data_IF_844246615121
#
_entry.id   IF_844246615121
#
_cell.length_a   1.000
_cell.length_b   1.000
_cell.length_c   1.000
_cell.angle_alpha   90.00
_cell.angle_beta   90.00
_cell.angle_gamma   90.00
#
_symmetry.space_group_name_H-M   'P 1'
#
loop_
_entity.id
_entity.type
_entity.pdbx_description
1 polymer ?
#
# COMPACT_ATOMS: atom_id res chain seq x y z
N UNK A 1 27.20 10.13 9.73
CA UNK A 1 28.74 10.65 9.89
C UNK A 1 28.89 10.55 8.59
N UNK A 2 29.88 10.85 7.39
CA UNK A 2 30.31 10.28 6.05
C UNK A 2 31.78 10.15 6.74
N UNK A 3 31.68 8.71 6.21
CA UNK A 3 33.36 8.17 6.31
C UNK A 3 34.64 9.70 6.19
N UNK A 4 35.41 8.63 7.04
CA UNK A 4 36.89 10.15 6.84
C UNK A 4 37.39 9.66 5.32
N UNK A 5 37.77 10.44 4.66
CA UNK A 5 38.97 10.51 3.87
C UNK A 5 40.13 11.17 3.74
N UNK A 6 41.09 10.86 3.11
CA UNK A 6 42.50 11.20 3.01
C UNK A 6 42.72 11.58 1.86
N UNK A 7 43.39 13.26 1.53
CA UNK A 7 43.74 13.71 0.66
C UNK A 7 45.12 14.43 0.98
N UNK A 8 46.42 14.18 0.46
CA UNK A 8 47.57 14.55 0.52
C UNK A 8 48.23 14.83 2.22
N UNK A 9 47.76 13.55 2.41
CA UNK A 9 48.71 13.04 3.34
C UNK A 9 47.37 13.91 5.08
N UNK A 10 46.37 14.58 4.66
CA UNK A 10 45.27 15.08 5.75
C UNK A 10 44.12 14.09 5.72
N UNK A 11 43.88 13.69 6.82
CA UNK A 11 42.55 13.20 6.79
C UNK A 11 41.40 14.03 7.28
N UNK A 12 40.29 14.08 6.98
CA UNK A 12 39.35 14.66 6.63
C UNK A 12 38.11 13.86 7.30
N UNK A 13 37.17 14.52 8.00
CA UNK A 13 35.87 14.18 8.82
C UNK A 13 35.05 15.13 8.76
N UNK A 14 33.99 14.50 8.25
CA UNK A 14 32.38 14.65 8.65
C UNK A 14 32.09 14.99 7.20
N UNK A 15 31.06 16.25 7.21
CA UNK A 15 30.34 16.98 6.01
C UNK A 15 31.61 17.84 5.40
N UNK A 16 31.40 17.74 3.78
CA UNK A 16 32.40 18.48 3.29
C UNK A 16 31.16 19.54 2.54
N UNK A 17 31.84 20.43 1.94
CA UNK A 17 31.29 21.49 1.05
C UNK A 17 31.55 21.69 -0.06
N UNK A 18 30.73 21.66 -1.40
CA UNK A 18 31.26 22.51 -2.57
C UNK A 18 30.48 23.72 -2.63
N UNK A 19 31.40 24.29 -2.51
CA UNK A 19 30.75 25.97 -2.88
C UNK A 19 31.96 27.49 -3.32
N UNK A 20 31.46 28.41 -3.04
CA UNK A 20 32.57 29.69 -3.54
C UNK A 20 33.16 29.76 -2.15
N UNK A 21 34.66 29.66 -2.34
CA UNK A 21 35.65 30.15 -1.28
C UNK A 21 35.60 31.75 -0.75
N UNK A 22 35.19 31.63 0.87
CA UNK A 22 35.11 32.73 1.51
C UNK A 22 35.95 32.48 2.70
N UNK A 23 36.57 33.28 2.38
CA UNK A 23 37.80 32.77 3.74
C UNK A 23 38.55 31.32 3.67
N UNK A 24 38.28 30.46 4.99
CA UNK A 24 38.21 29.06 5.41
C UNK A 24 36.96 28.36 5.17
N UNK A 25 35.96 29.21 4.92
CA UNK A 25 34.47 28.13 4.43
C UNK A 25 34.00 28.27 3.03
N UNK A 26 33.36 27.25 2.50
CA UNK A 26 32.93 27.10 1.74
C UNK A 26 31.41 27.95 1.82
N UNK A 27 31.02 28.64 1.04
CA UNK A 27 29.52 29.53 0.42
C UNK A 27 28.77 28.97 -0.39
N UNK A 28 27.39 29.01 0.04
CA UNK A 28 26.28 28.54 -1.29
C UNK A 28 26.61 29.70 -2.08
N UNK A 29 26.31 29.80 -3.50
CA UNK A 29 26.08 29.85 -4.95
C UNK A 29 24.83 30.79 -4.62
N UNK A 30 24.82 31.99 -5.03
CA UNK A 30 23.41 32.71 -4.68
C UNK A 30 23.19 33.20 -5.99
N UNK A 31 21.67 33.95 -5.71
CA UNK A 31 21.22 34.60 -7.63
C UNK A 31 21.69 33.82 -8.98
N UNK A 32 21.22 34.88 -9.59
CA UNK A 32 21.90 34.47 -11.27
C UNK A 32 23.19 33.76 -11.29
N UNK A 33 24.18 33.21 -10.15
CA UNK A 33 25.20 32.10 -10.25
C UNK A 33 24.77 30.74 -9.66
N UNK A 34 23.71 30.67 -8.61
CA UNK A 34 23.44 29.74 -8.25
C UNK A 34 22.39 29.22 -9.23
N UNK A 35 21.72 29.75 -10.32
CA UNK A 35 20.82 29.50 -11.14
C UNK A 35 21.36 29.09 -12.77
N UNK A 36 22.59 29.62 -12.99
CA UNK A 36 23.25 28.98 -13.97
C UNK A 36 23.68 27.68 -13.98
N UNK A 37 24.46 27.80 -12.71
CA UNK A 37 24.60 26.17 -11.82
C UNK A 37 23.67 25.10 -11.76
N UNK A 38 22.56 25.43 -11.72
CA UNK A 38 21.48 24.58 -11.33
C UNK A 38 20.86 24.15 -13.08
N UNK A 39 20.92 25.20 -13.78
CA UNK A 39 20.87 24.69 -15.43
C UNK A 39 21.92 24.24 -15.80
N UNK A 40 23.44 24.19 -15.46
CA UNK A 40 24.09 23.39 -16.15
C UNK A 40 23.82 22.03 -15.47
N UNK A 41 23.98 21.76 -14.46
CA UNK A 41 23.25 20.52 -13.72
C UNK A 41 22.17 19.59 -14.14
N UNK A 42 21.35 20.34 -15.01
CA UNK A 42 20.43 20.02 -15.87
C UNK A 42 18.37 19.79 -14.55
N UNK A 43 18.98 20.98 -13.25
CA UNK A 43 17.75 21.06 -12.99
C UNK A 43 16.56 21.73 -13.30
N UNK A 44 15.78 21.50 -13.16
CA UNK A 44 14.42 21.96 -13.44
C UNK A 44 14.32 23.57 -12.74
N UNK A 45 14.01 24.83 -13.31
CA UNK A 45 13.74 26.41 -12.85
C UNK A 45 12.18 26.01 -12.25
N UNK A 46 12.24 27.24 -11.39
CA UNK A 46 11.27 27.85 -10.74
C UNK A 46 10.59 28.82 -11.67
N UNK A 47 9.33 29.25 -11.76
CA UNK A 47 8.52 30.59 -12.13
C UNK A 47 8.71 31.71 -11.49
N UNK A 48 8.75 32.70 -11.76
CA UNK A 48 8.89 34.26 -11.08
C UNK A 48 7.92 33.61 -10.01
N UNK A 49 8.72 33.99 -8.49
CA UNK A 49 7.28 33.87 -7.36
C UNK A 49 7.37 32.92 -7.06
N UNK A 50 8.07 31.49 -7.37
CA UNK A 50 7.53 29.83 -6.74
C UNK A 50 8.47 29.91 -6.07
N UNK A 51 8.31 29.13 -5.38
CA UNK A 51 9.56 28.47 -4.12
C UNK A 51 9.21 27.04 -3.76
N UNK A 52 10.57 26.25 -4.09
CA UNK A 52 10.84 25.13 -4.17
C UNK A 52 12.29 24.66 -3.31
N UNK A 53 12.07 23.57 -3.88
CA UNK A 53 13.33 22.85 -3.38
C UNK A 53 13.91 21.54 -4.13
N UNK A 54 15.24 21.56 -5.25
CA UNK A 54 15.68 20.88 -5.72
C UNK A 54 16.55 20.20 -5.61
N UNK A 55 16.95 18.49 -4.81
CA UNK A 55 18.05 18.04 -4.93
C UNK A 55 18.41 17.56 -5.84
N UNK A 56 19.48 17.00 -6.05
CA UNK A 56 20.60 16.12 -6.93
C UNK A 56 21.16 15.22 -5.96
N UNK A 57 21.15 13.75 -6.00
CA UNK A 57 22.16 13.18 -5.81
C UNK A 57 23.17 12.57 -6.78
N UNK A 58 24.23 13.29 -6.50
CA UNK A 58 25.44 12.63 -7.84
C UNK A 58 26.28 11.33 -6.91
N UNK A 59 26.57 10.24 -8.31
CA UNK A 59 27.48 9.05 -7.30
C UNK A 59 26.78 8.53 -6.49
N UNK A 60 25.28 8.20 -6.86
CA UNK A 60 24.53 7.77 -5.33
C UNK A 60 24.64 6.32 -5.57
N UNK A 61 24.84 5.28 -4.26
CA UNK A 61 24.99 4.40 -4.25
C UNK A 61 23.48 3.86 -4.19
N UNK A 62 22.96 2.74 -5.10
CA UNK A 62 21.53 2.91 -5.36
C UNK A 62 20.83 1.18 -4.30
N UNK A 63 21.89 0.70 -3.45
CA UNK A 63 22.09 -0.22 -2.36
C UNK A 63 22.01 -1.58 -3.40
N UNK A 64 21.30 -2.06 -2.51
CA UNK A 64 21.49 -4.13 -2.59
C UNK A 64 20.15 -4.43 -2.78
N UNK A 65 19.86 -5.79 -3.52
CA UNK A 65 18.50 -6.76 -3.00
C UNK A 65 18.91 -7.73 -2.03
N UNK A 66 18.24 -7.90 -1.45
CA UNK A 66 18.70 -9.26 -0.58
C UNK A 66 17.55 -10.50 -1.21
N UNK A 67 18.35 -11.41 -1.74
CA UNK A 67 17.29 -12.82 -1.93
C UNK A 67 18.12 -13.74 -1.54
N UNK A 68 17.33 -14.52 -0.26
CA UNK A 68 18.03 -15.31 0.87
C UNK A 68 19.59 -14.64 1.16
N UNK A 69 20.51 -16.24 0.92
CA UNK A 69 21.70 -15.61 1.09
C UNK A 69 22.41 -14.79 -0.18
N UNK A 70 21.96 -14.16 -0.93
CA UNK A 70 22.53 -14.05 -2.01
C UNK A 70 22.19 -12.29 -1.98
N UNK A 71 23.02 -11.42 -2.19
CA UNK A 71 23.21 -9.83 -2.09
C UNK A 71 23.72 -9.40 -3.63
N UNK A 72 22.60 -8.64 -4.97
CA UNK A 72 22.63 -8.06 -6.10
C UNK A 72 22.74 -6.60 -5.78
N UNK A 73 23.27 -5.98 -6.61
CA UNK A 73 23.44 -4.55 -6.67
C UNK A 73 21.97 -4.09 -7.36
N UNK A 74 21.27 -3.22 -6.98
CA UNK A 74 19.94 -2.90 -7.28
C UNK A 74 20.25 -1.86 -8.24
N UNK A 75 19.30 -2.40 -9.66
CA UNK A 75 19.82 -1.84 -10.49
C UNK A 75 18.55 -0.29 -10.60
N UNK A 76 19.10 0.76 -11.17
CA UNK A 76 18.55 1.83 -11.47
C UNK A 76 16.34 1.90 -11.35
N UNK A 77 16.72 0.78 -12.26
CA UNK A 77 14.76 0.62 -12.36
C UNK A 77 14.00 0.07 -11.51
N UNK A 78 14.73 -1.13 -10.31
CA UNK A 78 14.71 -1.34 -9.13
C UNK A 78 14.46 -0.24 -7.96
N UNK A 79 15.56 0.51 -8.29
CA UNK A 79 15.54 2.10 -7.16
C UNK A 79 14.47 3.05 -7.59
N UNK A 80 14.34 2.83 -8.92
CA UNK A 80 12.82 4.13 -8.74
C UNK A 80 11.36 3.29 -8.23
N UNK A 81 11.60 2.03 -8.59
CA UNK A 81 10.61 1.13 -7.58
C UNK A 81 10.33 1.19 -6.36
N UNK A 82 11.93 1.00 -5.67
CA UNK A 82 12.16 1.04 -4.10
C UNK A 82 11.72 2.19 -4.03
N UNK A 83 12.38 3.22 -4.73
CA UNK A 83 11.79 4.71 -4.30
C UNK A 83 9.74 5.10 -4.18
N UNK A 84 9.38 4.28 -4.98
CA UNK A 84 8.13 4.01 -4.92
C UNK A 84 7.30 3.35 -3.70
N UNK A 85 8.29 2.72 -3.51
CA UNK A 85 7.59 1.58 -2.29
C UNK A 85 7.71 1.91 -1.36
N UNK A 86 9.25 2.97 -0.60
CA UNK A 86 9.59 3.47 0.36
C UNK A 86 8.07 5.03 0.60
N UNK A 87 7.67 5.63 -0.33
CA UNK A 87 7.08 6.88 -0.86
C UNK A 87 5.67 6.10 -0.36
N UNK A 88 5.15 5.01 -0.76
CA UNK A 88 3.86 4.44 -0.10
C UNK A 88 3.61 4.33 1.59
N UNK A 89 5.28 3.54 2.29
CA UNK A 89 5.03 3.39 3.12
C UNK A 89 5.41 4.44 4.30
N UNK A 90 5.62 5.09 4.08
CA UNK A 90 6.02 6.49 4.74
C UNK A 90 5.45 8.00 4.10
N UNK A 91 4.68 7.82 3.63
CA UNK A 91 4.45 9.11 3.46
C UNK A 91 2.54 8.99 2.62
N UNK A 92 2.07 7.59 2.46
CA UNK A 92 0.94 7.59 2.55
C UNK A 92 -0.53 8.65 3.74
N UNK A 93 0.03 9.09 4.22
CA UNK A 93 -0.83 9.58 5.17
C UNK A 93 -1.15 11.61 4.51
N UNK A 94 -0.15 11.87 4.06
CA UNK A 94 -0.49 12.86 3.03
C UNK A 94 -0.30 12.80 1.43
N UNK A 95 -0.73 11.75 0.63
CA UNK A 95 -0.97 11.35 -0.49
C UNK A 95 -2.59 10.57 -0.68
N UNK A 96 -3.45 10.55 0.49
CA UNK A 96 -4.89 10.15 0.42
C UNK A 96 -5.55 11.47 0.13
N UNK A 97 -6.81 11.19 -0.57
CA UNK A 97 -7.19 12.27 -0.79
C UNK A 97 -8.22 13.01 0.53
N UNK A 98 -8.54 14.35 0.26
CA UNK A 98 -9.50 15.04 1.14
C UNK A 98 -8.57 15.85 2.19
N UNK A 99 -7.29 15.91 2.01
CA UNK A 99 -6.54 16.68 2.24
C UNK A 99 -6.24 18.16 1.62
N UNK A 100 -6.05 19.59 1.86
CA UNK A 100 -6.68 20.66 2.07
C UNK A 100 -4.40 20.95 1.39
N UNK A 101 -3.54 20.02 1.97
CA UNK A 101 -2.18 19.72 1.45
C UNK A 101 -1.72 18.65 1.55
N UNK A 102 -2.55 18.28 0.40
CA UNK A 102 -2.27 17.12 -0.43
C UNK A 102 -0.69 16.80 -0.74
N UNK A 103 -0.02 16.06 -0.13
CA UNK A 103 1.67 15.59 -0.97
C UNK A 103 1.52 14.85 -2.41
N UNK A 104 1.81 15.55 -3.75
CA UNK A 104 1.48 14.73 -5.11
C UNK A 104 2.88 13.85 -4.86
N UNK A 105 2.94 12.92 -4.91
CA UNK A 105 4.33 12.34 -5.42
C UNK A 105 4.37 11.80 -6.15
N UNK A 106 5.63 11.52 -7.48
CA UNK A 106 5.48 10.71 -8.37
C UNK A 106 6.88 10.26 -8.48
N UNK A 107 7.34 9.59 -9.06
CA UNK A 107 8.54 8.82 -9.62
C UNK A 107 8.59 8.80 -10.88
N UNK A 108 9.89 8.81 -11.51
CA UNK A 108 10.33 8.62 -12.91
C UNK A 108 11.41 7.54 -13.02
N UNK A 109 11.33 6.67 -13.68
CA UNK A 109 13.18 5.92 -14.64
C UNK A 109 13.08 6.65 -16.07
N UNK A 110 14.29 7.12 -16.16
CA UNK A 110 14.62 8.03 -17.57
C UNK A 110 13.33 8.66 -18.21
N UNK A 111 12.52 9.35 -17.64
CA UNK A 111 11.71 10.10 -17.50
C UNK A 111 10.18 9.12 -17.83
N UNK A 112 10.25 8.07 -17.63
CA UNK A 112 8.75 7.10 -17.95
C UNK A 112 8.38 7.02 -16.10
N UNK A 113 6.90 7.37 -15.84
CA UNK A 113 6.69 7.37 -14.96
C UNK A 113 6.24 5.84 -14.12
N UNK A 114 6.51 5.95 -13.04
CA UNK A 114 6.44 4.80 -12.70
C UNK A 114 4.98 4.59 -11.50
N UNK A 115 3.93 3.45 -12.02
CA UNK A 115 2.84 3.65 -11.55
C UNK A 115 2.70 3.65 -9.81
N UNK A 116 2.01 3.78 -9.14
CA UNK A 116 2.24 4.42 -7.84
C UNK A 116 0.69 4.29 -7.62
N UNK A 117 0.37 3.11 -6.68
CA UNK A 117 -1.58 3.17 -6.59
C UNK A 117 -1.65 3.68 -5.23
N UNK A 118 -2.86 4.35 -5.42
CA UNK A 118 -3.63 5.08 -4.74
C UNK A 118 -3.60 4.53 -3.08
N UNK A 119 -2.98 4.50 -2.10
CA UNK A 119 -3.09 4.19 -0.79
C UNK A 119 -4.30 3.72 0.08
N UNK A 120 -5.07 4.38 -0.73
CA UNK A 120 -6.50 4.32 0.20
C UNK A 120 -7.24 2.90 -0.19
N UNK A 121 -6.82 2.61 -1.74
CA UNK A 121 -6.79 1.30 -2.47
C UNK A 121 -6.12 0.10 -2.50
N UNK A 122 -4.98 0.38 -1.37
CA UNK A 122 -4.12 -0.67 -1.53
C UNK A 122 -4.58 -1.39 -0.39
N UNK A 123 -4.71 -2.89 -0.56
CA UNK A 123 -5.31 -3.43 0.86
C UNK A 123 -4.21 -3.58 1.46
N UNK A 124 -3.09 -3.70 1.80
CA UNK A 124 -2.29 -3.59 2.34
C UNK A 124 -2.13 -2.06 3.22
N UNK A 125 -2.39 -1.22 3.01
CA UNK A 125 -1.79 -0.01 3.63
C UNK A 125 -3.85 0.34 4.08
N UNK A 126 -4.30 -0.51 3.27
CA UNK A 126 -6.32 0.20 3.75
C UNK A 126 -6.48 -0.23 5.28
N UNK A 127 -6.00 -0.87 6.39
CA UNK A 127 -6.78 -0.62 7.93
C UNK A 127 -5.76 0.62 8.12
N UNK A 128 -4.28 1.00 7.75
CA UNK A 128 -4.07 2.04 8.36
C UNK A 128 -4.80 3.39 8.02
N UNK A 129 -4.66 3.98 6.62
CA UNK A 129 -5.95 4.68 5.75
C UNK A 129 -6.64 4.93 6.69
N UNK A 130 -7.84 3.92 6.72
CA UNK A 130 -8.99 3.74 7.72
C UNK A 130 -9.02 4.18 9.52
N UNK A 131 -8.07 3.46 9.83
CA UNK A 131 -7.49 3.96 11.24
C UNK A 131 -7.08 5.96 10.85
N UNK A 132 -6.51 5.89 10.62
CA UNK A 132 -6.28 7.84 10.40
C UNK A 132 -7.29 8.22 10.15
N UNK A 133 -7.95 7.73 9.26
CA UNK A 133 -9.25 8.65 8.89
C UNK A 133 -10.52 8.73 10.52
N UNK A 134 -10.60 7.58 11.08
CA UNK A 134 -11.37 7.85 12.58
C UNK A 134 -10.46 8.45 13.53
N UNK A 135 -8.79 9.05 13.34
CA UNK A 135 -8.13 9.88 14.22
C UNK A 135 -8.92 11.63 14.08
N UNK A 136 -9.44 11.92 12.75
CA UNK A 136 -10.85 13.23 12.53
C UNK A 136 -11.65 12.78 13.17
N UNK A 137 -12.43 11.92 13.73
CA UNK A 137 -13.72 12.03 13.90
C UNK A 137 -14.40 11.95 15.77
N UNK A 138 -14.56 12.48 16.23
CA UNK A 138 -15.19 12.51 17.73
C UNK A 138 -15.33 11.28 18.04
N UNK A 139 -14.82 10.34 18.90
CA UNK A 139 -15.52 9.65 19.44
C UNK A 139 -14.70 7.89 18.90
N UNK A 140 -14.50 8.53 17.83
CA UNK A 140 -13.92 6.95 16.92
C UNK A 140 -12.06 6.55 17.27
N UNK A 141 -11.30 7.70 18.18
CA UNK A 141 -10.63 7.19 18.65
C UNK A 141 -10.15 7.17 20.00
N UNK A 142 -8.74 6.85 20.31
CA UNK A 142 -8.50 6.91 22.30
C UNK A 142 -7.08 7.68 22.45
N UNK A 143 -7.13 8.36 23.40
CA UNK A 143 -6.43 9.13 24.28
C UNK A 143 -5.78 8.82 24.96
N UNK A 144 -4.13 8.41 25.42
CA UNK A 144 -3.46 7.65 26.20
C UNK A 144 -4.42 8.55 27.97
N UNK A 145 -4.20 8.20 29.23
CA UNK A 145 -4.86 9.29 30.15
C UNK A 145 -3.47 9.87 30.52
N UNK A 146 -3.68 10.96 30.65
CA UNK A 146 -2.39 11.61 31.60
C UNK A 146 -2.93 13.04 32.16
N UNK A 147 -2.56 13.43 33.39
CA UNK A 147 -3.82 14.38 33.90
C UNK A 147 -2.18 15.75 34.10
N UNK A 148 -1.43 15.49 33.96
CA UNK A 148 -0.53 16.33 33.70
C UNK A 148 -0.31 16.93 32.05
N UNK A 149 0.25 18.48 31.97
CA UNK A 149 0.54 19.12 30.60
C UNK A 149 1.77 18.32 29.84
N UNK A 150 1.80 17.97 28.77
CA UNK A 150 0.41 18.18 27.88
C UNK A 150 -0.51 16.87 28.23
N UNK A 151 -1.87 17.20 27.63
CA UNK A 151 -2.74 16.19 28.26
C UNK A 151 -3.09 15.12 27.50
N UNK A 152 -3.68 15.76 25.97
CA UNK A 152 -4.07 14.65 24.70
C UNK A 152 -2.09 14.95 24.44
N UNK A 153 -1.22 13.50 24.56
CA UNK A 153 0.28 13.11 24.05
C UNK A 153 -0.28 12.70 22.17
N UNK A 154 -1.44 12.32 22.41
CA UNK A 154 -1.78 11.53 20.96
C UNK A 154 -3.09 10.59 20.99
N UNK A 155 -3.40 10.49 19.66
CA UNK A 155 -4.61 9.96 19.47
C UNK A 155 -4.18 8.62 18.45
N UNK A 156 -5.34 7.59 19.08
CA UNK A 156 -5.13 6.56 18.69
C UNK A 156 -6.29 5.56 18.25
N UNK A 157 -6.36 4.77 17.04
CA UNK A 157 -6.90 4.09 16.51
C UNK A 157 -6.91 2.79 15.21
N UNK A 158 -7.20 2.12 16.02
CA UNK A 158 -7.38 0.55 14.99
C UNK A 158 -8.40 0.05 14.24
N UNK A 159 -7.79 -0.25 13.08
CA UNK A 159 -8.78 -1.19 12.52
C UNK A 159 -8.68 -2.38 11.94
N UNK A 160 -9.41 -3.62 11.91
CA UNK A 160 -9.23 -4.82 11.30
C UNK A 160 -10.00 -4.39 9.90
N UNK A 161 -9.36 -5.48 8.79
CA UNK A 161 -9.41 -5.94 7.63
C UNK A 161 -8.74 -7.15 7.24
N UNK A 162 -9.43 -7.73 5.85
CA UNK A 162 -8.77 -8.80 5.25
C UNK A 162 -7.34 -8.30 5.32
N UNK A 163 -6.32 -9.69 4.97
CA UNK A 163 -5.11 -9.50 5.34
C UNK A 163 -4.65 -9.80 3.37
N UNK A 164 -4.12 -9.81 2.56
CA UNK A 164 -3.65 -9.93 1.20
C UNK A 164 -3.51 -11.44 0.75
N UNK A 165 -4.09 -11.74 -0.17
CA UNK A 165 -4.04 -13.49 -0.43
C UNK A 165 -2.34 -13.07 -1.07
N UNK A 166 -2.15 -12.83 -1.96
CA UNK A 166 -0.50 -12.25 -2.78
C UNK A 166 -0.16 -10.47 -2.41
N UNK A 167 1.27 -10.80 -2.03
CA UNK A 167 1.66 -9.58 -1.73
C UNK A 167 2.31 -8.69 -3.02
N UNK A 168 1.52 -7.16 -2.76
CA UNK A 168 1.59 -6.36 -4.46
C UNK A 168 3.16 -6.33 -3.97
N UNK A 169 3.82 -6.37 -5.54
CA UNK A 169 5.50 -6.24 -5.69
C UNK A 169 6.08 -5.06 -5.10
N UNK A 170 5.37 -3.99 -5.65
CA UNK A 170 5.85 -2.87 -5.48
C UNK A 170 5.50 -2.68 -3.75
N UNK A 171 4.78 -3.02 -2.88
CA UNK A 171 4.28 -2.79 -1.80
C UNK A 171 5.18 -4.10 -0.80
N UNK A 172 6.35 -4.63 -1.84
CA UNK A 172 6.86 -5.26 -0.77
C UNK A 172 8.05 -5.13 -0.73
N UNK A 173 8.50 -4.33 -1.90
CA UNK A 173 10.14 -3.65 -1.85
C UNK A 173 10.89 -3.09 -0.71
N UNK A 174 9.79 -1.97 -0.37
CA UNK A 174 10.28 -1.06 1.05
C UNK A 174 9.55 -1.63 2.50
N UNK A 175 8.89 -2.82 2.15
CA UNK A 175 7.88 -2.93 3.09
C UNK A 175 8.75 -2.96 4.47
N UNK A 176 8.08 -2.69 5.63
CA UNK A 176 8.41 -2.16 7.05
C UNK A 176 8.50 -3.44 8.29
N UNK A 177 8.09 -4.88 7.68
CA UNK A 177 7.21 -5.92 8.42
C UNK A 177 7.33 -6.78 7.17
N UNK A 178 7.01 -8.27 7.80
CA UNK A 178 7.18 -9.37 6.78
C UNK A 178 5.74 -9.82 7.50
N UNK A 179 4.54 -9.98 6.40
CA UNK A 179 3.32 -10.88 6.96
C UNK A 179 2.21 -9.80 6.48
N UNK A 180 1.85 -10.62 7.12
CA UNK A 180 0.12 -9.57 7.42
C UNK A 180 0.07 -8.46 8.45
N UNK A 181 -0.54 -7.70 8.19
CA UNK A 181 -0.10 -6.23 8.85
C UNK A 181 -0.79 -6.45 10.75
N UNK A 182 -0.15 -6.17 11.77
CA UNK A 182 -0.82 -5.67 12.96
C UNK A 182 0.21 -5.07 13.74
N UNK A 183 0.19 -4.01 13.32
CA UNK A 183 1.26 -3.09 12.99
C UNK A 183 0.38 -1.44 13.35
N UNK A 184 1.35 -0.97 14.23
CA UNK A 184 0.97 0.78 14.83
C UNK A 184 1.67 1.75 13.83
N UNK A 185 1.55 2.61 12.55
CA UNK A 185 1.90 3.53 12.38
C UNK A 185 1.97 4.66 13.07
N UNK A 186 3.61 4.82 14.47
CA UNK A 186 3.42 5.78 14.59
C UNK A 186 3.64 7.15 13.65
N UNK A 187 3.15 8.14 13.85
CA UNK A 187 3.56 9.34 12.82
C UNK A 187 3.66 10.99 13.95
N UNK A 188 4.12 11.65 13.18
CA UNK A 188 4.15 12.93 13.89
C UNK A 188 2.81 13.84 13.46
N UNK A 189 2.94 14.45 13.80
CA UNK A 189 1.97 15.79 13.56
C UNK A 189 1.81 16.27 12.59
N UNK A 190 3.18 16.55 11.97
CA UNK A 190 3.03 16.68 10.67
C UNK A 190 1.96 15.44 9.16
N UNK A 191 1.96 14.51 9.73
CA UNK A 191 1.58 13.69 8.81
C UNK A 191 2.09 12.57 8.41
N UNK A 192 3.66 12.24 9.07
CA UNK A 192 4.58 11.59 8.40
C UNK A 192 4.93 10.27 9.62
N UNK A 193 5.08 9.33 8.99
CA UNK A 193 5.11 7.80 9.40
C UNK A 193 6.73 8.23 10.08
N UNK A 194 7.03 7.79 11.38
CA UNK A 194 7.92 7.55 12.01
C UNK A 194 8.68 6.26 11.67
N UNK A 195 7.75 5.35 11.65
CA UNK A 195 8.13 3.74 12.10
C UNK A 195 6.70 3.17 11.81
N UNK A 196 6.78 1.86 12.29
CA UNK A 196 5.68 0.92 12.55
C UNK A 196 5.94 -0.47 13.21
N UNK A 197 5.27 0.15 15.04
CA UNK A 197 5.41 -0.92 15.74
C UNK A 197 4.34 -2.17 16.00
N UNK A 198 4.90 -3.20 15.73
CA UNK A 198 4.62 -4.57 15.99
C UNK A 198 3.31 -4.79 16.99
N UNK A 199 1.84 -4.95 16.77
CA UNK A 199 1.53 -5.60 18.27
C UNK A 199 1.41 -7.18 18.41
N UNK A 200 0.15 -7.99 18.80
CA UNK A 200 -0.09 -8.78 19.25
C UNK A 200 -0.70 -9.64 17.56
N UNK A 201 0.20 -10.50 17.16
CA UNK A 201 -0.74 -10.90 15.58
C UNK A 201 -2.02 -11.54 15.76
N UNK A 202 -2.67 -11.03 15.02
CA UNK A 202 -4.33 -12.18 14.97
C UNK A 202 -4.21 -13.62 14.92
N UNK A 203 -5.33 -14.61 15.51
CA UNK A 203 -5.44 -15.73 15.53
C UNK A 203 -5.78 -16.27 14.46
N UNK A 204 -6.31 -15.38 13.69
CA UNK A 204 -6.79 -15.77 12.10
C UNK A 204 -6.05 -15.28 11.00
N UNK A 205 -5.02 -16.25 10.58
CA UNK A 205 -4.12 -15.48 9.37
C UNK A 205 -5.04 -14.77 7.87
N UNK A 206 -6.28 -14.88 7.97
CA UNK A 206 -6.70 -14.34 7.19
C UNK A 206 -7.53 -13.03 7.47
N UNK A 207 -7.10 -12.44 8.39
CA UNK A 207 -7.32 -11.32 9.19
C UNK A 207 -6.09 -10.15 9.67
N UNK A 208 -5.93 -9.26 9.04
CA UNK A 208 -4.34 -8.17 9.36
C UNK A 208 -5.52 -6.84 10.00
N UNK A 209 -4.56 -5.63 10.89
CA UNK A 209 -5.10 -5.12 11.11
C UNK A 209 -3.82 -4.18 11.45
N UNK A 210 -4.23 -2.75 10.83
CA UNK A 210 -3.55 -1.63 11.02
C UNK A 210 -4.21 -0.96 12.11
N UNK A 211 -3.25 0.18 12.83
CA UNK A 211 -3.34 1.43 14.21
C UNK A 211 -2.67 2.13 13.38
N UNK A 212 -3.11 3.50 14.08
CA UNK A 212 -2.41 4.72 13.54
C UNK A 212 -2.05 5.01 15.31
N UNK A 213 -1.22 6.22 15.25
CA UNK A 213 -0.68 6.75 17.10
C UNK A 213 -0.22 7.97 15.94
N UNK A 214 -1.23 8.96 15.97
CA UNK A 214 -0.47 10.54 15.85
C UNK A 214 -0.68 10.92 17.16
N UNK A 215 0.69 11.39 17.07
CA UNK A 215 1.57 12.67 17.86
C UNK A 215 0.39 13.86 18.69
N UNK A 216 -0.26 14.28 19.09
CA UNK A 216 -0.82 15.52 20.03
C UNK A 216 -0.09 16.56 19.15
N UNK A 217 -0.90 17.89 19.25
CA UNK A 217 -0.36 19.41 19.06
C UNK A 217 0.89 19.69 20.00
N UNK A 218 0.06 19.74 21.31
CA UNK A 218 1.38 19.75 22.31
C UNK A 218 2.06 18.86 22.48
N UNK A 219 2.25 17.76 22.27
CA UNK A 219 3.12 16.86 22.83
C UNK A 219 3.92 16.36 21.39
N UNK A 220 4.10 16.73 20.36
CA UNK A 220 4.74 16.56 19.10
C UNK A 220 6.14 17.21 19.36
N UNK A 221 6.36 18.30 20.01
CA UNK A 221 8.08 18.28 20.01
C UNK A 221 8.85 17.09 21.14
N UNK A 222 8.24 16.67 21.95
CA UNK A 222 8.54 15.39 23.00
C UNK A 222 8.60 14.07 21.73
N UNK A 223 8.10 14.46 21.05
CA UNK A 223 8.82 13.27 20.13
C UNK A 223 9.26 13.20 19.32
N UNK A 224 9.62 14.78 18.55
CA UNK A 224 10.30 14.88 18.15
C UNK A 224 11.82 14.93 18.68
N UNK A 225 12.47 15.19 20.03
CA UNK A 225 13.45 15.07 21.24
C UNK A 225 14.36 13.58 21.00
N UNK A 226 12.62 12.51 20.89
CA UNK A 226 12.60 11.07 20.66
C UNK A 226 13.32 10.49 19.51
N UNK A 227 13.73 11.87 18.33
CA UNK A 227 14.04 10.71 17.05
C UNK A 227 15.58 11.05 17.17
N UNK A 228 15.98 9.47 16.65
CA UNK A 228 17.64 10.24 16.14
C UNK A 228 17.80 10.58 14.86
N UNK A 229 18.99 11.10 14.28
CA UNK A 229 18.96 11.47 13.07
C UNK A 229 18.63 10.89 11.84
N UNK A 230 18.34 9.66 11.93
CA UNK A 230 17.72 8.70 11.04
C UNK A 230 16.25 9.25 10.79
N UNK A 231 15.28 9.65 12.15
CA UNK A 231 14.28 9.91 12.19
C UNK A 231 13.17 8.51 12.23
N UNK A 232 13.92 7.40 12.08
CA UNK A 232 13.10 6.24 12.09
C UNK A 232 12.65 5.74 13.52
N UNK A 233 12.91 6.38 14.50
CA UNK A 233 12.02 5.57 15.70
C UNK A 233 11.96 6.90 16.39
N UNK A 234 11.31 6.44 17.86
CA UNK A 234 11.43 7.20 18.66
C UNK A 234 11.43 6.31 20.33
N UNK A 235 13.31 7.10 19.99
CA UNK A 235 14.24 6.19 21.26
C UNK A 235 14.05 6.89 23.11
N UNK A 236 13.81 6.42 23.72
CA UNK A 236 14.01 6.89 25.45
C UNK A 236 15.53 7.32 25.56
N UNK A 237 16.13 6.71 25.26
CA UNK A 237 17.87 7.23 25.50
C UNK A 237 18.00 8.46 25.16
N UNK A 238 18.62 9.58 26.74
CA UNK A 238 18.79 10.58 26.83
C UNK A 238 18.18 11.04 26.84
N UNK A 239 16.90 10.92 26.96
CA UNK A 239 15.50 11.76 27.19
C UNK A 239 15.34 11.88 29.11
N UNK A 240 14.76 13.13 29.61
CA UNK A 240 14.50 13.61 30.75
C UNK A 240 13.49 14.21 30.78
N UNK A 241 12.83 14.16 32.29
CA UNK A 241 11.51 15.05 32.47
C UNK A 241 10.70 14.62 31.79
N UNK A 242 9.99 15.41 31.56
CA UNK A 242 8.57 15.41 30.94
C UNK A 242 8.32 14.90 29.31
N UNK A 243 9.66 14.90 28.81
CA UNK A 243 9.72 14.43 27.24
C UNK A 243 9.66 12.60 27.54
N UNK A 244 10.72 12.46 28.54
CA UNK A 244 10.60 11.10 28.49
C UNK A 244 9.43 10.47 29.35
N UNK A 245 8.64 10.86 30.35
CA UNK A 245 7.10 10.50 30.54
C UNK A 245 6.28 10.40 29.25
N UNK A 246 6.05 11.33 28.33
CA UNK A 246 5.28 11.61 27.58
C UNK A 246 5.40 10.30 26.20
N UNK A 247 6.91 9.76 25.96
CA UNK A 247 7.26 9.21 24.69
C UNK A 247 6.79 7.55 25.76
N UNK A 248 7.80 7.39 26.81
CA UNK A 248 6.93 5.85 27.43
C UNK A 248 5.50 6.00 28.06
N UNK A 249 4.59 7.22 28.08
CA UNK A 249 3.07 6.83 27.93
C UNK A 249 2.37 6.26 27.06
N UNK A 250 2.97 7.01 25.51
CA UNK A 250 2.72 6.47 24.58
C UNK A 250 3.13 5.28 24.09
N UNK A 251 4.54 4.59 24.38
CA UNK A 251 4.44 3.49 23.92
C UNK A 251 3.83 2.43 25.00
N UNK A 252 3.83 2.68 26.87
CA UNK A 252 3.12 1.97 27.54
C UNK A 252 1.56 1.66 26.64
N UNK A 253 0.78 2.66 26.37
CA UNK A 253 -0.77 2.47 25.87
C UNK A 253 -0.24 1.72 24.42
N UNK A 254 0.39 2.17 23.46
CA UNK A 254 0.14 1.17 22.11
C UNK A 254 0.17 -0.43 22.65
N UNK A 255 1.57 -0.53 23.41
CA UNK A 255 1.64 -1.83 24.09
C UNK A 255 0.11 -2.84 24.54
N UNK A 256 -0.44 -2.09 25.50
CA UNK A 256 -1.33 -1.96 25.86
C UNK A 256 -3.24 -2.26 25.05
N UNK A 257 -3.05 -1.85 23.85
CA UNK A 257 -4.18 -1.84 23.19
C UNK A 257 -3.69 -2.07 21.87
N UNK A 258 -2.62 -2.35 21.37
CA UNK A 258 -2.20 -2.26 20.03
C UNK A 258 -2.34 -4.62 19.65
N UNK A 259 -3.95 -4.98 19.95
CA UNK A 259 -3.61 -6.16 20.05
C UNK A 259 -5.46 -6.29 19.43
N UNK A 260 -5.60 -7.44 18.54
CA UNK A 260 -6.54 -7.95 18.04
C UNK A 260 -7.93 -8.13 18.80
N UNK A 261 -9.21 -7.18 18.45
CA UNK A 261 -10.33 -8.02 18.81
C UNK A 261 -10.67 -9.15 18.74
N UNK A 262 -10.53 -10.21 19.91
CA UNK A 262 -10.91 -11.28 19.64
C UNK A 262 -12.72 -11.83 20.44
N UNK A 263 -13.26 -11.84 19.54
CA UNK A 263 -14.93 -12.33 19.87
C UNK A 263 -14.64 -13.13 21.10
N UNK A 264 -15.79 -13.10 22.50
CA UNK A 264 -15.87 -14.47 23.04
C UNK A 264 -16.42 -15.18 22.36
N UNK A 265 -16.84 -16.30 21.81
CA UNK A 265 -17.45 -17.28 20.88
C UNK A 265 -17.70 -17.72 22.38
N UNK A 266 -19.23 -17.99 22.52
CA UNK A 266 -20.23 -19.09 23.36
C UNK A 266 -20.25 -19.94 22.46
N UNK A 267 -19.29 -21.32 22.92
CA UNK A 267 -19.66 -22.70 22.44
C UNK A 267 -21.17 -23.14 22.22
N UNK A 268 -21.65 -22.39 22.48
CA UNK A 268 -23.67 -23.22 22.13
C UNK A 268 -24.47 -22.21 21.11
N UNK A 269 -23.54 -21.31 20.33
CA UNK A 269 -24.23 -20.87 19.64
C UNK A 269 -23.50 -20.90 18.40
N UNK A 270 -22.76 -21.83 17.86
CA UNK A 270 -21.95 -22.01 17.01
C UNK A 270 -22.77 -22.06 15.44
N UNK A 271 -24.29 -22.64 15.69
CA UNK A 271 -24.75 -22.34 14.11
C UNK A 271 -26.07 -21.23 13.38
N UNK A 272 -25.73 -20.37 14.31
CA UNK A 272 -26.85 -18.99 14.06
C UNK A 272 -26.19 -18.12 14.39
N UNK A 273 -25.18 -17.95 14.89
CA UNK A 273 -24.34 -16.54 15.21
C UNK A 273 -23.31 -16.17 14.09
N UNK A 274 -23.05 -17.08 13.22
CA UNK A 274 -21.69 -17.35 13.03
C UNK A 274 -21.50 -15.79 11.37
N UNK A 275 -23.04 -15.33 11.43
CA UNK A 275 -23.27 -14.61 10.02
C UNK A 275 -23.51 -13.40 9.92
N UNK A 276 -23.54 -12.85 11.06
CA UNK A 276 -24.05 -11.37 11.35
C UNK A 276 -22.62 -10.38 11.47
N UNK A 277 -21.34 -10.83 12.14
CA UNK A 277 -20.04 -10.05 11.86
C UNK A 277 -19.48 -10.26 10.28
N UNK A 278 -19.88 -11.49 9.60
CA UNK A 278 -19.14 -11.99 8.27
C UNK A 278 -20.18 -10.26 7.17
N UNK A 279 -21.62 -10.31 7.10
CA UNK A 279 -21.69 -9.18 6.98
C UNK A 279 -21.53 -7.71 6.84
N UNK A 280 -20.89 -7.64 7.93
CA UNK A 280 -20.39 -6.17 8.31
C UNK A 280 -19.08 -5.78 7.59
N UNK A 281 -18.22 -6.72 7.81
CA UNK A 281 -17.29 -7.35 7.36
C UNK A 281 -17.39 -7.43 5.82
N UNK A 282 -17.69 -7.62 5.06
CA UNK A 282 -17.94 -7.57 3.79
C UNK A 282 -18.15 -6.09 3.09
N UNK A 283 -18.81 -5.33 3.90
CA UNK A 283 -18.97 -3.63 3.60
C UNK A 283 -18.26 -2.87 2.65
N UNK A 284 -16.84 -3.73 3.83
CA UNK A 284 -15.62 -2.86 3.57
C UNK A 284 -14.39 -3.70 2.40
N UNK A 285 -15.02 -4.42 1.74
CA UNK A 285 -14.19 -5.63 0.69
C UNK A 285 -14.12 -4.81 -0.28
N UNK A 286 -15.10 -4.24 -1.01
CA UNK A 286 -15.92 -3.48 -2.40
C UNK A 286 -14.46 -2.23 -2.89
N UNK A 287 -13.59 -1.66 -1.56
CA UNK A 287 -13.16 -0.73 -1.69
C UNK A 287 -11.58 -1.21 -2.55
N UNK A 288 -10.70 -2.05 -2.21
CA UNK A 288 -9.78 -2.19 -1.93
C UNK A 288 -9.23 -3.61 -3.04
N UNK A 289 -9.61 -4.28 -3.61
CA UNK A 289 -9.11 -5.16 -4.28
C UNK A 289 -9.24 -5.20 -6.19
N UNK A 290 -8.27 -4.19 -6.10
CA UNK A 290 -8.15 -3.95 -7.84
C UNK A 290 -6.54 -4.88 -8.14
N UNK A 291 -6.82 -6.43 -8.28
CA UNK A 291 -6.19 -7.23 -9.42
C UNK A 291 -4.72 -6.95 -9.33
N UNK A 292 -4.16 -8.20 -8.87
CA UNK A 292 -2.46 -8.86 -9.23
C UNK A 292 -2.55 -10.84 -10.04
N UNK A 293 -3.45 -11.12 -11.10
CA UNK A 293 -3.40 -11.97 -11.03
C UNK A 293 -2.40 -13.11 -12.31
N UNK A 294 -1.20 -13.77 -11.28
CA UNK A 294 0.11 -14.58 -12.45
C UNK A 294 -1.41 -16.24 -12.15
N UNK A 295 -1.46 -16.60 -12.92
CA UNK A 295 -2.04 -17.80 -13.51
C UNK A 295 -0.61 -18.79 -13.10
N UNK A 296 -1.11 -20.09 -12.19
CA UNK A 296 -0.63 -20.68 -11.90
C UNK A 296 -0.49 -22.06 -13.15
N UNK A 297 0.82 -22.28 -13.80
CA UNK A 297 0.85 -23.53 -15.03
C UNK A 297 1.80 -24.19 -14.19
N UNK A 298 1.49 -25.69 -13.92
CA UNK A 298 2.50 -26.64 -13.90
C UNK A 298 1.88 -28.01 -14.76
N UNK A 299 3.61 -28.20 -15.21
CA UNK A 299 3.55 -29.14 -16.05
C UNK A 299 4.60 -29.09 -17.38
N UNK A 300 5.53 -29.41 -16.79
CA UNK A 300 7.00 -30.36 -17.38
C UNK A 300 7.18 -30.06 -19.29
N UNK A 301 8.89 -29.89 -19.51
CA UNK A 301 9.07 -30.70 -20.54
C UNK A 301 10.45 -29.19 -21.65
N UNK A 302 11.05 -29.46 -21.31
CA UNK A 302 12.37 -28.99 -21.96
C UNK A 302 12.17 -28.59 -23.43
N UNK A 303 12.77 -27.58 -23.87
CA UNK A 303 12.78 -26.94 -25.46
C UNK A 303 13.53 -25.74 -25.03
N UNK A 304 14.33 -25.06 -25.24
CA UNK A 304 15.17 -23.91 -26.03
C UNK A 304 14.55 -24.02 -27.41
N UNK A 305 13.98 -22.60 -27.70
CA UNK A 305 14.10 -21.33 -28.47
C UNK A 305 13.94 -20.16 -28.93
N UNK A 306 14.76 -19.63 -29.23
CA UNK A 306 15.15 -18.17 -29.51
C UNK A 306 13.82 -16.63 -29.49
N UNK A 307 14.69 -16.10 -28.54
CA UNK A 307 13.76 -14.75 -28.91
C UNK A 307 12.77 -14.43 -29.71
N UNK A 308 11.43 -14.13 -29.03
CA UNK A 308 11.00 -12.44 -29.92
C UNK A 308 10.08 -11.70 -28.38
N UNK A 309 10.64 -10.11 -28.28
CA UNK A 309 9.72 -9.19 -27.52
C UNK A 309 8.58 -8.87 -27.75
N UNK A 310 7.69 -9.59 -27.48
CA UNK A 310 5.73 -9.69 -27.60
C UNK A 310 5.63 -8.38 -26.36
N UNK A 311 5.28 -7.95 -27.16
CA UNK A 311 4.33 -6.45 -25.74
C UNK A 311 3.14 -7.25 -25.27
N UNK A 312 3.22 -7.39 -23.70
CA UNK A 312 2.46 -8.14 -22.85
C UNK A 312 1.07 -7.18 -23.45
N UNK A 313 0.22 -8.62 -23.87
CA UNK A 313 -1.46 -7.75 -23.93
C UNK A 313 -1.96 -7.27 -23.28
N UNK A 314 -2.50 -6.42 -23.02
CA UNK A 314 -3.50 -5.55 -22.09
C UNK A 314 -4.48 -6.44 -22.10
N UNK A 315 -4.52 -6.57 -20.27
CA UNK A 315 -5.52 -7.58 -19.75
C UNK A 315 -6.80 -7.03 -19.34
N UNK A 316 -7.67 -7.57 -19.01
CA UNK A 316 -8.86 -7.39 -18.18
C UNK A 316 -8.94 -6.31 -16.88
N UNK A 317 -9.77 -5.57 -16.17
CA UNK A 317 -9.19 -5.07 -15.10
C UNK A 317 -10.49 -5.65 -14.66
N UNK A 318 -10.97 -5.87 -12.85
CA UNK A 318 -12.27 -5.60 -11.92
C UNK A 318 -12.10 -3.82 -12.10
N UNK A 319 -13.19 -3.33 -11.83
CA UNK A 319 -13.00 -1.69 -11.56
C UNK A 319 -14.05 -1.30 -10.84
N UNK A 320 -15.20 -2.47 -10.44
CA UNK A 320 -15.82 -2.55 -9.35
C UNK A 320 -16.22 -3.78 -9.11
N UNK A 321 -16.62 -3.96 -7.70
CA UNK A 321 -16.80 -5.21 -7.12
C UNK A 321 -15.23 -5.41 -7.22
N UNK A 322 -15.27 -7.29 -6.59
CA UNK A 322 -16.37 -8.05 -6.47
C UNK A 322 -17.44 -7.89 -5.00
N UNK A 323 -19.06 -7.60 -5.33
CA UNK A 323 -19.52 -7.14 -4.34
C UNK A 323 -20.58 -8.72 -4.34
N UNK A 324 -21.37 -8.83 -2.75
CA UNK A 324 -22.53 -9.74 -2.44
C UNK A 324 -23.68 -8.61 -3.04
N UNK A 325 -24.28 -8.98 -3.45
CA UNK A 325 -25.96 -8.07 -3.67
C UNK A 325 -27.25 -9.17 -3.57
N UNK A 326 -27.97 -8.76 -3.34
CA UNK A 326 -29.45 -9.05 -3.39
C UNK A 326 -30.59 -9.00 -4.08
N UNK A 327 -30.29 -9.75 -5.18
CA UNK A 327 -31.12 -9.80 -6.59
C UNK A 327 -32.38 -10.72 -6.33
N UNK A 328 -33.99 -9.96 -6.21
CA UNK A 328 -35.11 -10.76 -6.07
C UNK A 328 -35.00 -11.55 -5.26
N UNK A 329 -34.70 -11.58 -3.78
CA UNK A 329 -33.99 -12.64 -2.84
C UNK A 329 -32.93 -13.71 -3.33
N UNK A 330 -32.25 -13.70 -4.39
CA UNK A 330 -31.19 -14.45 -4.31
C UNK A 330 -29.71 -13.70 -4.03
N UNK A 331 -28.92 -14.58 -3.62
CA UNK A 331 -27.85 -13.82 -2.83
C UNK A 331 -26.13 -13.55 -4.07
N UNK A 332 -25.65 -12.91 -5.29
CA UNK A 332 -24.99 -13.01 -6.49
C UNK A 332 -23.95 -11.68 -5.72
N UNK A 333 -22.87 -12.41 -6.52
CA UNK A 333 -21.52 -11.93 -6.77
C UNK A 333 -21.42 -11.29 -7.65
N UNK A 334 -21.44 -9.80 -7.93
CA UNK A 334 -21.41 -9.19 -8.99
C UNK A 334 -20.11 -8.42 -9.04
N UNK A 335 -18.89 -8.47 -10.37
CA UNK A 335 -18.13 -7.21 -10.39
C UNK A 335 -17.98 -6.93 -11.79
N UNK A 336 -18.31 -5.18 -12.24
CA UNK A 336 -18.30 -4.83 -13.39
C UNK A 336 -16.39 -4.85 -13.83
N UNK A 337 -16.08 -5.31 -15.22
CA UNK A 337 -14.96 -5.51 -15.56
C UNK A 337 -14.72 -4.32 -16.77
N UNK A 338 -13.97 -3.69 -16.55
CA UNK A 338 -13.16 -2.51 -17.88
C UNK A 338 -12.15 -3.88 -18.53
N UNK A 339 -12.45 -3.75 -19.90
CA UNK A 339 -12.14 -4.86 -20.69
C UNK A 339 -10.84 -3.73 -21.81
N UNK A 340 -9.78 -4.09 -21.96
CA UNK A 340 -8.63 -3.43 -23.16
C UNK A 340 -9.40 -3.07 -24.44
N UNK A 341 -9.01 -1.95 -25.25
CA UNK A 341 -9.37 -2.21 -26.87
C UNK A 341 -8.24 -2.69 -27.21
N UNK A 342 -9.21 -4.41 -27.91
CA UNK A 342 -8.32 -5.25 -28.95
C UNK A 342 -8.65 -4.96 -30.13
N UNK A 343 -7.12 -5.73 -30.75
CA UNK A 343 -7.46 -5.31 -32.51
C UNK A 343 -8.52 -6.04 -33.34
N UNK A 344 -8.33 -7.63 -32.28
CA UNK A 344 -9.48 -8.75 -33.17
C UNK A 344 -10.55 -8.68 -32.17
N UNK A 345 -11.47 -9.55 -32.44
CA UNK A 345 -12.40 -9.89 -31.49
C UNK A 345 -12.05 -10.84 -30.53
N UNK A 346 -12.56 -10.95 -29.13
CA UNK A 346 -12.18 -11.51 -28.67
C UNK A 346 -12.71 -12.44 -27.34
N UNK A 347 -12.64 -13.85 -26.81
CA UNK A 347 -13.58 -14.61 -25.93
C UNK A 347 -13.05 -14.06 -24.44
N UNK A 348 -13.76 -13.68 -23.70
CA UNK A 348 -13.53 -13.48 -22.56
C UNK A 348 -14.12 -14.39 -21.34
N UNK A 349 -13.51 -15.30 -20.61
CA UNK A 349 -14.17 -16.17 -19.56
C UNK A 349 -13.55 -15.99 -18.25
N UNK A 350 -15.60 -15.53 -17.31
CA UNK A 350 -14.61 -15.48 -16.06
C UNK A 350 -15.07 -17.15 -15.41
N UNK A 351 -13.61 -17.23 -14.58
CA UNK A 351 -13.67 -18.00 -13.62
C UNK A 351 -13.72 -18.05 -12.33
N UNK A 352 -14.90 -18.20 -11.46
CA UNK A 352 -14.97 -18.32 -10.31
C UNK A 352 -14.56 -19.39 -9.50
N UNK A 353 -13.80 -19.45 -8.55
CA UNK A 353 -12.88 -19.90 -7.63
C UNK A 353 -13.03 -19.58 -5.93
N UNK A 354 -13.86 -20.92 -5.45
CA UNK A 354 -14.41 -20.81 -3.88
C UNK A 354 -12.98 -20.87 -3.06
N UNK A 355 -13.03 -19.93 -2.18
CA UNK A 355 -11.79 -19.63 -1.14
C UNK A 355 -11.76 -20.73 0.27
N UNK A 356 -11.33 -21.52 0.48
CA UNK A 356 -11.43 -22.30 1.80
C UNK A 356 -10.21 -21.69 2.83
N UNK A 357 -10.49 -22.34 4.31
CA UNK A 357 -9.25 -22.06 5.05
C UNK A 357 -7.87 -22.63 4.78
N UNK A 358 -7.03 -22.43 4.02
CA UNK A 358 -5.44 -22.58 3.64
C UNK A 358 -5.25 -22.55 2.24
N UNK A 359 -6.74 -22.06 1.39
CA UNK A 359 -5.76 -21.87 -0.14
C UNK A 359 -7.22 -21.47 -1.17
N UNK A 360 -7.19 -21.82 -2.32
CA UNK A 360 -7.99 -22.30 -3.00
C UNK A 360 -9.01 -23.78 -2.87
N UNK A 361 -10.44 -24.16 -2.92
CA UNK A 361 -10.78 -25.24 -3.23
C UNK A 361 -10.22 -26.09 -4.31
N UNK A 362 -9.74 -27.52 -4.23
CA UNK A 362 -9.82 -28.15 -5.24
C UNK A 362 -11.14 -28.36 -5.48
N UNK A 363 -11.55 -28.91 -6.80
CA UNK A 363 -12.40 -29.01 -8.01
C UNK A 363 -13.29 -29.73 -7.03
N UNK A 364 -14.49 -29.70 -6.33
CA UNK A 364 -15.61 -30.95 -6.50
C UNK A 364 -15.62 -31.29 -4.89
N UNK A 365 -15.22 -30.68 -3.89
CA UNK A 365 -15.85 -30.63 -2.51
C UNK A 365 -16.97 -29.40 -2.37
N UNK A 366 -17.50 -28.35 -2.56
CA UNK A 366 -18.52 -27.85 -2.81
C UNK A 366 -19.02 -27.32 -3.89
N UNK A 367 -20.28 -27.58 -3.83
CA UNK A 367 -21.06 -27.06 -4.94
C UNK A 367 -19.80 -25.39 -6.15
N UNK A 368 -20.12 -25.88 -7.21
CA UNK A 368 -19.32 -24.90 -7.98
C UNK A 368 -19.89 -23.83 -7.97
N UNK A 369 -19.35 -22.80 -8.11
CA UNK A 369 -19.68 -21.34 -8.10
C UNK A 369 -20.61 -21.31 -10.15
N UNK A 370 -21.90 -20.48 -9.82
CA UNK A 370 -22.34 -20.20 -11.41
C UNK A 370 -22.08 -19.31 -11.68
N UNK A 371 -21.65 -18.93 -12.42
CA UNK A 371 -21.68 -17.53 -13.66
C UNK A 371 -23.09 -17.49 -14.26
N UNK A 372 -23.76 -16.86 -14.31
CA UNK A 372 -25.19 -16.20 -14.75
C UNK A 372 -25.06 -15.57 -16.01
N UNK A 373 -23.96 -14.84 -16.42
CA UNK A 373 -24.41 -13.97 -16.85
C UNK A 373 -23.42 -12.26 -16.78
N UNK A 374 -23.04 -11.93 -18.14
CA UNK A 374 -22.37 -10.50 -18.41
C UNK A 374 -23.68 -9.19 -18.65
N UNK A 375 -23.24 -8.18 -17.97
CA UNK A 375 -24.58 -7.18 -18.25
C UNK A 375 -23.40 -5.98 -19.07
N UNK A 376 -23.92 -5.00 -20.28
CA UNK A 376 -23.65 -4.18 -20.50
C UNK A 376 -23.76 -3.11 -19.89
N UNK A 377 -22.28 -2.61 -18.69
CA UNK A 377 -22.57 -1.27 -17.91
C UNK A 377 -23.43 -0.02 -18.27
N UNK A 378 -23.55 -0.01 -19.78
CA UNK A 378 -23.60 1.17 -20.02
C UNK A 378 -25.57 1.46 -20.74
N UNK A 379 -25.74 0.19 -21.10
CA UNK A 379 -27.18 -0.04 -21.83
C UNK A 379 -27.95 -1.02 -20.97
N UNK A 380 -27.16 -2.06 -20.50
CA UNK A 380 -28.23 -2.99 -19.75
C UNK A 380 -28.29 -4.22 -20.22
N UNK A 381 -27.49 -4.46 -21.57
CA UNK A 381 -27.53 -5.81 -22.80
C UNK A 381 -26.97 -7.23 -21.93
N UNK A 382 -27.27 -8.12 -22.23
CA UNK A 382 -27.38 -9.06 -21.06
C UNK A 382 -27.29 -10.26 -22.02
N UNK A 383 -25.50 -10.91 -21.70
CA UNK A 383 -25.24 -12.04 -22.34
C UNK A 383 -25.07 -13.45 -20.94
N UNK A 384 -25.69 -14.94 -21.48
CA UNK A 384 -25.62 -15.55 -20.70
C UNK A 384 -24.31 -16.23 -20.70
N UNK A 385 -24.55 -16.96 -19.84
CA UNK A 385 -22.62 -17.81 -19.59
C UNK A 385 -21.59 -17.29 -18.99
N UNK A 386 -20.69 -18.58 -19.03
CA UNK A 386 -19.60 -18.22 -18.20
C UNK A 386 -18.29 -17.20 -19.11
N UNK A 387 -18.25 -17.32 -20.67
CA UNK A 387 -18.19 -16.27 -21.58
C UNK A 387 -18.68 -15.69 -22.54
N UNK A 388 -17.86 -14.36 -22.78
CA UNK A 388 -18.70 -13.50 -23.80
C UNK A 388 -17.81 -13.08 -25.07
N UNK A 389 -18.05 -13.51 -26.34
CA UNK A 389 -17.19 -12.86 -27.28
C UNK A 389 -17.53 -11.67 -27.02
N UNK A 390 -16.09 -10.62 -27.55
CA UNK A 390 -16.18 -8.92 -27.38
C UNK A 390 -15.36 -8.46 -28.52
N UNK A 391 -16.08 -7.99 -29.63
CA UNK A 391 -15.93 -7.32 -30.50
C UNK A 391 -15.30 -5.70 -30.61
N UNK A 392 -14.85 -5.22 -31.78
CA UNK A 392 -14.21 -4.02 -31.61
C UNK A 392 -14.85 -3.26 -31.23
N UNK A 393 -16.41 -2.73 -31.65
CA UNK A 393 -17.73 -2.21 -31.50
C UNK A 393 -18.10 -2.09 -30.14
N UNK A 394 -18.03 -3.87 -29.44
CA UNK A 394 -18.97 -4.25 -27.95
C UNK A 394 -18.05 -2.84 -26.93
N UNK A 395 -19.26 -2.48 -26.23
CA UNK A 395 -18.50 -2.06 -24.59
C UNK A 395 -17.47 -2.73 -24.00
N UNK A 396 -17.02 -2.00 -23.48
CA UNK A 396 -15.78 -2.06 -22.65
C UNK A 396 -15.72 -2.36 -20.97
N UNK A 397 -17.26 -2.19 -20.42
CA UNK A 397 -17.54 -2.08 -19.24
C UNK A 397 -18.45 -3.53 -19.41
N UNK A 398 -18.20 -4.26 -18.85
CA UNK A 398 -19.04 -5.75 -18.23
C UNK A 398 -19.51 -5.77 -17.14
N UNK A 399 -20.86 -5.84 -16.09
CA UNK A 399 -20.77 -6.35 -15.09
C UNK A 399 -20.78 -8.16 -14.70
N UNK A 400 -19.99 -9.09 -14.87
CA UNK A 400 -20.44 -10.24 -14.24
C UNK A 400 -21.33 -10.45 -13.41
N UNK A 401 -22.17 -11.55 -12.83
CA UNK A 401 -23.07 -11.76 -12.20
C UNK A 401 -22.45 -13.78 -11.56
N UNK A 402 -22.56 -13.78 -10.34
CA UNK A 402 -22.31 -15.39 -10.12
C UNK A 402 -22.88 -15.58 -9.02
N UNK A 403 -23.50 -16.65 -8.86
CA UNK A 403 -24.41 -17.35 -7.96
C UNK A 403 -23.07 -18.14 -7.18
N UNK A 404 -22.70 -17.53 -5.63
CA UNK A 404 -22.02 -18.36 -4.78
C UNK A 404 -22.34 -19.45 -4.21
N UNK A 405 -21.55 -20.49 -3.94
CA UNK A 405 -22.19 -21.37 -3.09
C UNK A 405 -22.51 -21.06 -1.70
N UNK A 406 -23.37 -22.34 -0.94
CA UNK A 406 -23.75 -21.57 0.03
C UNK A 406 -22.57 -21.80 1.01
N UNK A 407 -22.36 -20.91 2.26
CA UNK A 407 -21.13 -20.00 2.87
C UNK A 407 -20.36 -20.22 2.35
N UNK A 408 -19.78 -19.97 1.28
CA UNK A 408 -18.45 -19.66 0.50
C UNK A 408 -18.36 -18.16 -0.19
N UNK A 409 -17.01 -18.10 -0.14
CA UNK A 409 -16.27 -16.98 -0.60
C UNK A 409 -15.96 -17.20 -2.22
N UNK A 410 -16.13 -16.53 -3.19
CA UNK A 410 -15.75 -16.55 -4.45
C UNK A 410 -15.17 -15.52 -5.14
N UNK A 411 -13.73 -15.85 -5.72
CA UNK A 411 -12.57 -14.97 -6.39
C UNK A 411 -13.27 -15.25 -7.72
N UNK A 412 -12.79 -13.84 -8.84
CA UNK A 412 -13.09 -14.03 -10.25
C UNK A 412 -11.36 -13.88 -10.80
N UNK A 413 -11.10 -14.89 -11.67
CA UNK A 413 -10.48 -14.92 -12.36
C UNK A 413 -10.87 -14.43 -13.76
N UNK A 414 -10.10 -14.44 -14.47
CA UNK A 414 -10.19 -13.90 -16.24
C UNK A 414 -9.30 -14.20 -17.14
N UNK A 415 -10.20 -15.07 -18.10
CA UNK A 415 -9.13 -15.72 -19.22
C UNK A 415 -9.74 -14.61 -20.25
N UNK A 416 -8.51 -14.51 -21.31
CA UNK A 416 -8.86 -14.30 -22.61
C UNK A 416 -8.25 -14.93 -23.90
N UNK A 417 -8.69 -15.68 -24.71
CA UNK A 417 -8.13 -16.05 -26.04
C UNK A 417 -8.80 -15.23 -27.28
N UNK A 418 -8.03 -15.44 -28.01
CA UNK A 418 -8.51 -14.89 -29.82
C UNK A 418 -9.81 -16.04 -29.56
N UNK A 419 -10.70 -14.73 -30.40
CA UNK A 419 -11.40 -15.95 -31.43
C UNK A 419 -11.11 -16.05 -32.59
N UNK A 420 -11.01 -17.45 -32.95
CA UNK A 420 -10.26 -18.37 -33.54
C UNK A 420 -10.93 -18.21 -35.14
#
# INVERSE_FOLDING_TARGET
MGDGFQHDGVRYTGRHWLGVQEGEIAQALIGDEAERMASSLGLPSFAPGQTGTTVAIVDVDLGAVRNGDNEEPRTPEGAADYIASTMLWNLWPRMIDGDNNRLRCSVKFEGFPVDIPDPARTIELKPFVDAYRKLSRAGEYDVPVRKAKPQEIGRFAMVESMAPITKSYLMSLAAPFSGSAHHCARMRQADLVVDYVAGEPHPNEAVQYGAVFKAGVDADSYFSDAEPPTHDDWVTSGLHGAALGVVRLGARFLKSNLKPSVPDIDPELHHEAALAPLAGRLSGLVAGASADGAGLSEGSGSRRSGRSGGRSAAKPKIVDGPALVVVNGEALVTATIELPLWPTSKTVTAEPLVVIEGGTEQPGTLEPPVVLGWADAANGEQRVGRSISVAREDSRKWTVSIRPPKDAVVRIALTVEDEG
#
